data_IF_438080186296
#
_entry.id   IF_438080186296
#
_cell.length_a   1.000
_cell.length_b   1.000
_cell.length_c   1.000
_cell.angle_alpha   90.00
_cell.angle_beta   90.00
_cell.angle_gamma   90.00
#
_symmetry.space_group_name_H-M   'P 1'
#
loop_
_entity.id
_entity.type
_entity.pdbx_description
1 polymer ?
#
# COMPACT_ATOMS: atom_id res chain seq x y z
N UNK A 1 -16.07 -8.17 -1.25
CA UNK A 1 -16.42 -8.75 0.47
C UNK A 1 -17.10 -9.54 0.82
N UNK A 2 -16.64 -10.81 1.23
CA UNK A 2 -17.89 -12.24 2.04
C UNK A 2 -18.27 -11.56 3.80
N UNK A 3 -19.51 -11.97 3.51
CA UNK A 3 -19.41 -12.23 5.27
C UNK A 3 -19.25 -13.71 5.65
N UNK A 4 -18.27 -12.83 6.63
CA UNK A 4 -17.27 -14.10 7.41
C UNK A 4 -17.79 -14.33 8.37
N UNK A 5 -18.79 -14.23 8.95
CA UNK A 5 -19.31 -14.55 9.80
C UNK A 5 -19.88 -15.78 9.79
N UNK A 6 -20.59 -16.24 8.72
CA UNK A 6 -20.63 -17.54 8.16
C UNK A 6 -19.57 -18.48 8.38
N UNK A 7 -18.20 -17.82 8.05
CA UNK A 7 -16.80 -19.29 7.53
C UNK A 7 -16.80 -19.20 9.26
N UNK A 8 -16.55 -18.60 10.20
CA UNK A 8 -16.68 -18.85 11.63
C UNK A 8 -17.12 -19.90 11.93
N UNK A 9 -18.52 -20.21 11.45
CA UNK A 9 -19.11 -21.41 11.63
C UNK A 9 -19.13 -22.54 11.17
N UNK A 10 -18.08 -22.08 10.40
CA UNK A 10 -17.68 -22.98 9.31
C UNK A 10 -16.36 -23.82 9.23
N UNK A 11 -16.28 -23.95 10.05
CA UNK A 11 -14.51 -24.89 10.73
C UNK A 11 -14.16 -25.37 9.80
N UNK A 12 -14.90 -26.08 8.76
CA UNK A 12 -14.67 -27.66 7.93
C UNK A 12 -13.70 -27.00 6.21
N UNK A 13 -14.10 -26.13 6.35
CA UNK A 13 -13.42 -24.77 5.08
C UNK A 13 -14.79 -25.05 4.03
N UNK A 14 -16.30 -25.66 4.05
CA UNK A 14 -16.41 -25.58 3.18
C UNK A 14 -17.81 -25.20 2.90
N UNK A 15 -17.99 -23.80 3.49
CA UNK A 15 -18.50 -22.41 3.45
C UNK A 15 -17.83 -21.10 2.53
N UNK A 16 -18.03 -20.58 1.42
CA UNK A 16 -18.11 -20.04 0.20
C UNK A 16 -18.37 -18.69 1.10
N UNK A 17 -18.88 -19.26 2.11
CA UNK A 17 -19.57 -17.60 2.52
C UNK A 17 -20.54 -16.69 1.79
N UNK A 18 -21.23 -16.07 2.04
CA UNK A 18 -22.53 -15.13 1.48
C UNK A 18 -21.59 -13.55 0.70
N UNK A 19 -21.40 -13.50 0.00
CA UNK A 19 -21.44 -12.56 -1.39
C UNK A 19 -22.03 -11.24 -0.46
N UNK A 20 -21.79 -9.89 0.28
CA UNK A 20 -21.78 -9.06 0.37
C UNK A 20 -21.55 -7.78 -0.36
N UNK A 21 -22.98 -6.82 -0.43
CA UNK A 21 -22.84 -5.68 -1.85
C UNK A 21 -22.19 -4.77 -0.89
N UNK A 22 -21.07 -4.48 -1.78
CA UNK A 22 -19.86 -3.47 -1.19
C UNK A 22 -20.76 -1.86 -1.94
N UNK A 23 -20.20 -1.26 -0.96
CA UNK A 23 -20.62 0.78 -1.06
C UNK A 23 -19.96 0.79 -2.83
N UNK A 24 -18.77 0.34 -3.17
CA UNK A 24 -18.58 0.74 -4.47
C UNK A 24 -19.53 0.32 -5.73
N UNK A 25 -19.79 -1.33 -5.33
CA UNK A 25 -20.75 -1.67 -6.32
C UNK A 25 -22.20 -0.85 -6.22
N UNK A 26 -22.33 -0.59 -5.13
CA UNK A 26 -23.73 0.11 -4.73
C UNK A 26 -23.51 1.57 -5.83
N UNK A 27 -22.47 2.21 -5.00
CA UNK A 27 -21.87 3.67 -6.55
C UNK A 27 -22.25 3.14 -7.81
N UNK A 28 -21.69 2.22 -8.51
CA UNK A 28 -21.53 1.63 -9.86
C UNK A 28 -23.29 1.20 -10.07
N UNK A 29 -23.99 0.64 -9.67
CA UNK A 29 -25.35 0.19 -9.42
C UNK A 29 -25.94 1.64 -9.80
N UNK A 30 -25.64 2.53 -9.08
CA UNK A 30 -26.24 4.07 -9.63
C UNK A 30 -25.87 4.66 -10.36
N UNK A 31 -24.65 4.22 -11.38
CA UNK A 31 -24.08 5.04 -12.61
C UNK A 31 -22.93 5.64 -12.60
N UNK A 32 -22.44 6.03 -11.05
CA UNK A 32 -21.46 6.23 -10.43
C UNK A 32 -20.11 5.54 -11.09
N UNK A 33 -18.68 6.52 -11.43
CA UNK A 33 -17.70 5.86 -11.91
C UNK A 33 -17.33 5.62 -10.54
N UNK A 34 -16.24 4.64 -10.34
CA UNK A 34 -15.49 3.98 -9.41
C UNK A 34 -14.30 3.70 -9.24
N UNK A 35 -13.38 4.00 -8.69
CA UNK A 35 -12.13 3.66 -8.88
C UNK A 35 -11.50 3.10 -6.75
N UNK A 36 -10.56 2.29 -7.60
CA UNK A 36 -9.45 2.55 -6.41
C UNK A 36 -8.35 2.16 -6.32
N UNK A 37 -7.65 2.79 -5.52
CA UNK A 37 -6.29 3.49 -5.28
C UNK A 37 -5.36 2.94 -4.10
N UNK A 38 -4.13 2.04 -4.07
CA UNK A 38 -3.68 1.35 -3.09
C UNK A 38 -2.04 1.72 -3.40
N UNK A 39 -1.49 1.94 -2.32
CA UNK A 39 -0.01 1.36 -2.52
C UNK A 39 0.43 0.07 -2.35
N UNK A 40 0.01 -0.65 -1.77
CA UNK A 40 -0.41 -1.84 -1.74
C UNK A 40 -0.51 -2.56 -2.89
N UNK A 41 -0.59 -4.24 -3.21
CA UNK A 41 -1.10 -4.88 -4.33
C UNK A 41 -2.58 -4.67 -4.05
N UNK A 42 -2.94 -3.94 -5.46
CA UNK A 42 -4.41 -4.05 -5.68
C UNK A 42 -5.32 -5.52 -5.28
N UNK A 43 -4.83 -6.53 -5.51
CA UNK A 43 -5.39 -7.70 -5.35
C UNK A 43 -5.44 -8.09 -3.33
N UNK A 44 -4.76 -6.89 -2.99
CA UNK A 44 -4.20 -7.37 -1.62
C UNK A 44 -5.72 -6.84 -0.84
N UNK A 45 -6.13 -7.23 0.44
CA UNK A 45 -7.46 -7.10 1.44
C UNK A 45 -7.89 -6.06 1.09
N UNK A 46 -7.93 -4.88 1.54
CA UNK A 46 -8.44 -3.79 1.63
C UNK A 46 -9.03 -3.17 0.24
N UNK A 47 -7.82 -3.08 -0.59
CA UNK A 47 -8.66 -2.74 -2.40
C UNK A 47 -9.47 -3.72 -2.30
N UNK A 48 -9.06 -5.30 -2.80
CA UNK A 48 -10.11 -6.39 -3.20
C UNK A 48 -11.48 -6.19 -2.67
N UNK A 49 -11.30 -6.34 -0.81
CA UNK A 49 -13.01 -5.98 -0.40
C UNK A 49 -13.80 -5.20 -1.14
N UNK A 50 -13.85 -3.74 -1.50
CA UNK A 50 -14.49 -3.40 -2.21
C UNK A 50 -15.08 -3.81 -3.28
N UNK A 51 -14.34 -4.64 -4.79
CA UNK A 51 -14.77 -5.35 -5.83
C UNK A 51 -14.72 -6.88 -5.83
N UNK A 52 -14.33 -7.33 -5.31
CA UNK A 52 -13.98 -9.20 -5.04
C UNK A 52 -14.99 -9.66 -3.68
N UNK A 53 -14.93 -10.36 -4.29
CA UNK A 53 -15.54 -12.17 -3.08
C UNK A 53 -15.56 -12.85 -3.72
N UNK A 54 -14.28 -13.46 -2.57
CA UNK A 54 -13.46 -14.50 -2.19
C UNK A 54 -13.76 -14.98 -0.47
N UNK A 55 -13.21 -16.36 -0.23
CA UNK A 55 -13.62 -16.63 0.71
C UNK A 55 -11.96 -16.82 1.25
N UNK A 56 -11.23 -16.24 0.58
CA UNK A 56 -10.01 -16.50 1.31
C UNK A 56 -9.38 -15.06 0.80
N UNK A 57 -8.04 -14.52 1.51
CA UNK A 57 -7.57 -13.29 0.90
C UNK A 57 -6.36 -13.59 -0.02
N UNK A 58 -5.75 -15.00 -0.16
CA UNK A 58 -4.54 -15.70 -0.85
C UNK A 58 -4.84 -15.63 -1.85
N UNK A 59 -6.04 -15.91 -2.36
CA UNK A 59 -6.73 -16.02 -3.93
C UNK A 59 -6.95 -14.54 -4.66
N UNK A 60 -5.42 -13.93 -4.99
CA UNK A 60 -4.86 -13.04 -5.53
C UNK A 60 -5.35 -12.92 -7.04
N UNK A 61 -5.40 -14.13 -8.10
CA UNK A 61 -5.60 -14.30 -9.23
C UNK A 61 -7.32 -14.55 -9.21
N UNK A 62 -8.05 -14.61 -8.31
CA UNK A 62 -9.63 -14.75 -8.62
C UNK A 62 -9.70 -13.75 -7.91
N UNK A 63 -9.24 -13.06 -7.49
CA UNK A 63 -9.55 -11.07 -7.10
C UNK A 63 -9.34 -10.44 -8.32
N UNK A 64 -8.09 -10.49 -8.83
CA UNK A 64 -7.87 -9.76 -10.27
C UNK A 64 -8.84 -9.97 -11.34
N UNK A 65 -9.27 -11.16 -11.55
CA UNK A 65 -10.17 -11.52 -12.42
C UNK A 65 -11.22 -11.15 -12.18
N UNK A 66 -11.61 -10.85 -11.14
CA UNK A 66 -12.96 -9.94 -10.31
C UNK A 66 -13.39 -8.49 -10.88
N UNK A 67 -11.90 -7.97 -11.03
CA UNK A 67 -12.13 -6.46 -11.44
C UNK A 67 -11.98 -6.00 -12.53
N UNK A 68 -12.29 -6.82 -13.53
CA UNK A 68 -12.07 -6.76 -15.02
C UNK A 68 -13.07 -7.83 -15.87
N UNK A 69 -13.86 -6.73 -17.11
CA UNK A 69 -15.05 -7.69 -17.77
C UNK A 69 -13.62 -8.79 -18.81
N UNK A 70 -14.07 -9.77 -18.64
CA UNK A 70 -13.51 -10.67 -19.21
C UNK A 70 -14.12 -12.28 -19.72
N UNK A 71 -14.58 -12.87 -18.07
CA UNK A 71 -15.29 -14.21 -18.20
C UNK A 71 -16.27 -14.29 -17.22
N UNK A 72 -16.66 -15.48 -16.82
CA UNK A 72 -17.42 -16.10 -15.81
C UNK A 72 -17.46 -15.95 -14.67
N UNK A 73 -15.81 -15.60 -13.55
CA UNK A 73 -15.07 -15.18 -12.77
C UNK A 73 -15.25 -13.88 -12.49
N UNK A 74 -15.67 -12.47 -13.46
CA UNK A 74 -15.91 -11.32 -13.59
C UNK A 74 -17.61 -10.99 -12.33
N UNK A 75 -16.79 -10.01 -11.71
CA UNK A 75 -17.76 -9.45 -10.80
C UNK A 75 -18.68 -8.51 -11.83
N UNK A 76 -19.97 -9.37 -11.65
CA UNK A 76 -20.69 -8.52 -12.95
C UNK A 76 -21.73 -7.20 -12.45
N UNK A 77 -21.49 -7.38 -10.79
CA UNK A 77 -22.54 -6.48 -10.43
C UNK A 77 -21.25 -4.75 -10.54
N UNK A 78 -19.90 -4.55 -11.06
CA UNK A 78 -19.21 -4.21 -12.05
C UNK A 78 -19.82 -3.64 -12.61
N UNK A 79 -20.62 -4.62 -13.26
CA UNK A 79 -21.12 -3.54 -14.83
C UNK A 79 -20.15 -4.10 -16.11
N UNK A 80 -19.29 -2.68 -16.44
CA UNK A 80 -18.20 -2.93 -17.15
C UNK A 80 -16.88 -2.80 -16.59
N UNK A 81 -16.98 -3.11 -15.47
CA UNK A 81 -15.50 -3.23 -14.99
C UNK A 81 -15.61 -2.49 -13.41
N UNK A 82 -14.28 -2.27 -13.10
CA UNK A 82 -13.69 -0.86 -12.55
C UNK A 82 -13.61 0.34 -13.23
N UNK A 83 -13.85 1.57 -13.31
CA UNK A 83 -13.58 2.70 -14.05
C UNK A 83 -12.33 3.53 -14.19
N UNK A 84 -11.46 2.62 -12.77
CA UNK A 84 -10.04 3.13 -12.39
C UNK A 84 -9.72 2.45 -11.36
N UNK A 85 -7.92 1.36 -11.32
CA UNK A 85 -8.11 0.22 -10.67
C UNK A 85 -5.97 0.90 -10.74
N UNK A 86 -5.47 1.05 -9.88
CA UNK A 86 -4.11 2.05 -9.63
C UNK A 86 -3.48 1.00 -8.38
N UNK A 87 -2.28 0.31 -8.58
CA UNK A 87 -1.51 0.44 -7.42
C UNK A 87 -0.19 -0.85 -7.77
N UNK A 88 0.22 -1.62 -6.85
CA UNK A 88 1.04 -2.93 -7.20
C UNK A 88 0.16 -3.73 -7.55
N UNK A 89 1.25 -5.18 -8.10
CA UNK A 89 -0.22 -6.41 -7.94
C UNK A 89 0.21 -6.70 -8.58
N UNK A 90 0.99 -6.29 -10.02
CA UNK A 90 1.52 -6.91 -11.56
C UNK A 90 1.43 -7.98 -11.56
N UNK A 91 2.10 -8.63 -10.77
CA UNK A 91 2.41 -10.16 -11.05
C UNK A 91 1.21 -11.49 -11.14
N UNK A 92 -0.41 -10.43 -10.53
CA UNK A 92 -1.36 -11.49 -10.67
C UNK A 92 -1.84 -11.08 -11.90
N UNK A 93 -1.79 -10.47 -12.95
CA UNK A 93 -2.03 -9.84 -14.11
C UNK A 93 -1.51 -10.63 -15.38
N UNK A 94 -0.37 -11.00 -15.09
CA UNK A 94 0.11 -12.11 -15.81
C UNK A 94 0.51 -13.71 -15.80
N UNK A 95 0.59 -14.49 -16.98
CA UNK A 95 0.66 -15.87 -16.37
C UNK A 95 2.50 -15.95 -15.81
N UNK A 96 2.59 -16.78 -15.02
CA UNK A 96 3.58 -17.83 -14.53
C UNK A 96 4.16 -18.03 -15.70
N UNK A 97 5.36 -18.10 -15.57
CA UNK A 97 6.62 -18.57 -16.82
C UNK A 97 6.94 -17.28 -17.69
N UNK A 98 5.95 -16.17 -17.46
CA UNK A 98 6.48 -15.02 -18.17
C UNK A 98 7.16 -14.24 -17.39
N UNK A 99 7.50 -12.65 -17.66
CA UNK A 99 8.00 -11.77 -17.03
C UNK A 99 7.00 -10.80 -17.50
N UNK A 100 7.14 -9.35 -16.50
CA UNK A 100 6.54 -8.84 -16.53
C UNK A 100 6.88 -7.63 -17.46
N UNK A 101 7.04 -6.08 -17.46
CA UNK A 101 7.30 -5.17 -18.45
C UNK A 101 8.73 -4.78 -17.41
N UNK A 102 9.00 -4.68 -15.90
CA UNK A 102 10.19 -4.71 -16.03
C UNK A 102 10.59 -6.15 -15.37
N UNK A 103 10.85 -6.89 -15.85
CA UNK A 103 11.49 -8.29 -16.42
C UNK A 103 11.46 -8.64 -15.11
N UNK A 104 10.29 -8.68 -14.25
CA UNK A 104 10.12 -9.97 -13.11
C UNK A 104 9.36 -10.59 -13.58
N UNK A 105 9.42 -11.74 -12.82
CA UNK A 105 8.72 -12.85 -12.81
C UNK A 105 6.50 -12.66 -12.49
N UNK A 106 5.86 -13.22 -13.28
CA UNK A 106 4.52 -13.45 -13.38
C UNK A 106 4.25 -14.26 -12.53
N UNK A 107 3.25 -14.42 -11.82
CA UNK A 107 2.30 -15.38 -10.45
C UNK A 107 1.21 -15.82 -11.40
N UNK A 108 0.73 -15.78 -12.37
CA UNK A 108 -1.05 -16.14 -12.50
C UNK A 108 -0.97 -17.96 -13.30
N UNK A 109 -1.13 -18.51 -12.36
CA UNK A 109 -1.72 -19.95 -12.54
C UNK A 109 -2.51 -20.31 -13.34
N UNK A 110 -3.63 -19.55 -14.02
CA UNK A 110 -4.48 -20.25 -15.37
C UNK A 110 -4.12 -19.90 -16.54
N UNK A 111 -2.94 -19.55 -16.69
CA UNK A 111 -2.34 -19.20 -18.01
C UNK A 111 -3.09 -17.68 -18.50
N UNK A 112 -3.65 -17.04 -18.56
CA UNK A 112 -4.31 -15.89 -18.81
C UNK A 112 -3.38 -14.58 -18.57
N UNK A 113 -3.82 -13.60 -19.91
CA UNK A 113 -2.68 -12.65 -19.42
C UNK A 113 -4.18 -11.45 -19.53
N UNK A 114 -3.77 -11.52 -17.94
CA UNK A 114 -5.24 -9.65 -17.63
C UNK A 114 -4.83 -8.65 -18.18
N UNK A 115 -3.27 -8.39 -18.41
CA UNK A 115 -2.90 -7.31 -18.99
C UNK A 115 -3.03 -6.75 -20.80
N UNK A 116 -2.86 -7.94 -21.68
CA UNK A 116 -3.74 -8.19 -22.49
C UNK A 116 -5.00 -8.03 -22.97
N UNK A 117 -5.92 -9.00 -21.99
CA UNK A 117 -7.55 -8.29 -22.06
C UNK A 117 -7.80 -7.55 -21.65
N UNK A 118 -7.55 -6.53 -20.87
CA UNK A 118 -7.92 -5.59 -20.53
C UNK A 118 -7.96 -4.06 -21.39
N UNK A 119 -6.64 -4.65 -22.56
CA UNK A 119 -6.93 -3.40 -23.54
C UNK A 119 -7.74 -4.08 -24.84
N UNK A 120 -7.56 -5.42 -24.88
CA UNK A 120 -8.90 -5.40 -25.51
C UNK A 120 -10.09 -5.34 -25.54
N UNK A 121 -10.29 -5.30 -24.04
CA UNK A 121 -11.65 -4.37 -23.89
C UNK A 121 -11.85 -3.23 -23.71
N UNK A 122 -10.85 -2.19 -24.25
CA UNK A 122 -10.56 -1.24 -24.17
C UNK A 122 -10.14 0.07 -22.98
N UNK A 123 -9.06 -0.92 -22.01
CA UNK A 123 -8.67 -0.43 -20.91
C UNK A 123 -7.47 0.55 -21.64
N UNK A 124 -6.87 1.47 -20.46
CA UNK A 124 -5.86 2.37 -20.80
C UNK A 124 -4.86 1.40 -19.78
N UNK A 125 -4.02 0.62 -20.21
CA UNK A 125 -3.10 -0.03 -19.58
C UNK A 125 -1.52 0.95 -19.16
N UNK A 126 -1.16 1.05 -18.10
CA UNK A 126 -0.12 1.76 -17.61
C UNK A 126 1.10 1.04 -16.08
N UNK A 127 1.79 1.08 -16.44
CA UNK A 127 3.07 0.38 -15.67
C UNK A 127 3.85 1.03 -15.07
N UNK A 128 4.70 2.24 -15.40
CA UNK A 128 5.77 3.07 -15.32
C UNK A 128 4.89 4.75 -14.90
N UNK A 129 5.71 5.59 -14.18
CA UNK A 129 5.54 6.96 -14.23
C UNK A 129 5.51 7.61 -15.63
N UNK A 130 5.88 7.51 -16.28
CA UNK A 130 6.21 8.14 -17.98
C UNK A 130 4.33 7.80 -18.07
N UNK A 131 4.14 7.11 -17.86
CA UNK A 131 3.00 6.64 -18.84
C UNK A 131 1.70 7.10 -18.31
N UNK A 132 2.01 6.72 -16.84
CA UNK A 132 0.85 7.62 -16.03
C UNK A 132 0.23 8.78 -15.70
N UNK A 133 1.50 10.00 -16.20
CA UNK A 133 1.73 11.46 -16.35
C UNK A 133 1.35 11.78 -17.63
N UNK A 134 1.09 10.66 -18.60
CA UNK A 134 0.28 10.95 -19.74
C UNK A 134 -1.40 10.65 -19.74
N UNK A 135 -1.63 9.67 -19.08
CA UNK A 135 -3.52 9.87 -18.73
C UNK A 135 -4.10 10.79 -18.81
N UNK A 136 -4.84 10.90 -19.48
CA UNK A 136 -6.23 12.10 -20.06
C UNK A 136 -7.34 11.31 -19.39
N UNK A 137 -9.09 11.84 -18.94
CA UNK A 137 -10.08 11.53 -18.86
C UNK A 137 -10.73 10.79 -20.16
N UNK A 138 -9.79 11.05 -21.36
CA UNK A 138 -10.57 9.87 -22.77
C UNK A 138 -9.77 8.35 -22.35
N UNK A 139 -8.83 8.50 -21.81
CA UNK A 139 -8.00 6.86 -21.59
C UNK A 139 -8.74 6.38 -20.67
N UNK A 140 -9.87 6.43 -19.79
CA UNK A 140 -10.43 5.67 -18.75
C UNK A 140 -11.42 4.90 -19.84
N UNK A 141 -11.20 3.19 -19.22
CA UNK A 141 -11.17 3.12 -17.89
C UNK A 141 -10.01 2.93 -17.83
N UNK A 142 -8.93 2.99 -16.60
CA UNK A 142 -7.57 2.52 -16.81
C UNK A 142 -7.49 1.40 -15.47
N UNK A 143 -6.85 0.92 -16.12
CA UNK A 143 -5.63 -0.30 -15.02
C UNK A 143 -4.30 0.38 -14.96
N UNK A 144 -3.36 0.65 -14.10
CA UNK A 144 -2.37 1.35 -13.37
C UNK A 144 -1.94 -0.11 -12.44
N UNK A 145 -0.18 -0.51 -13.01
CA UNK A 145 0.20 -1.51 -11.89
C UNK A 145 1.55 -1.16 -11.82
N UNK A 146 2.07 -0.57 -11.10
CA UNK A 146 3.42 0.22 -11.42
C UNK A 146 4.45 -1.13 -10.47
N UNK A 147 3.64 -1.91 -9.59
CA UNK A 147 4.72 -2.59 -9.00
C UNK A 147 4.50 -3.84 -9.39
N UNK A 148 5.45 -5.24 -9.23
CA UNK A 148 5.36 -6.39 -9.45
C UNK A 148 4.14 -6.98 -8.02
N UNK A 149 5.03 -6.13 -6.97
CA UNK A 149 4.08 -6.88 -5.75
C UNK A 149 3.67 -5.73 -4.80
N UNK A 150 4.09 -5.05 -3.90
CA UNK A 150 3.70 -4.06 -3.35
C UNK A 150 4.31 -2.98 -4.12
N UNK A 151 3.89 -1.89 -4.56
CA UNK A 151 4.68 -0.49 -4.75
C UNK A 151 5.40 -0.12 -3.67
N UNK A 152 6.75 0.65 -3.99
CA UNK A 152 7.89 0.51 -2.80
C UNK A 152 7.18 1.47 -1.90
N UNK A 153 7.53 1.64 -0.68
CA UNK A 153 7.68 2.89 0.30
C UNK A 153 7.88 3.80 -0.63
N UNK A 154 7.32 4.98 0.41
CA UNK A 154 7.81 6.54 -0.53
C UNK A 154 9.00 6.66 -0.11
N UNK A 155 9.77 6.70 0.90
CA UNK A 155 11.13 6.50 0.66
C UNK A 155 12.08 6.43 -0.21
N UNK A 156 11.62 4.80 -0.20
CA UNK A 156 12.36 3.95 -1.77
C UNK A 156 12.17 4.21 -2.89
N UNK A 157 11.04 4.68 -2.64
CA UNK A 157 9.96 5.41 -4.50
C UNK A 157 10.93 5.93 -5.22
N UNK A 158 12.07 6.90 -4.94
CA UNK A 158 12.69 7.91 -5.54
C UNK A 158 13.55 7.13 -6.29
N UNK A 159 14.19 6.07 -5.79
CA UNK A 159 15.16 5.11 -6.52
C UNK A 159 14.53 3.60 -7.36
N UNK A 160 13.56 3.56 -7.74
CA UNK A 160 12.66 2.72 -8.41
C UNK A 160 13.35 3.62 -9.82
N UNK A 161 13.75 2.24 -11.09
CA UNK A 161 14.36 3.15 -12.09
C UNK A 161 13.09 3.20 -13.51
N UNK A 162 11.78 2.14 -13.05
CA UNK A 162 10.86 2.33 -14.30
C UNK A 162 9.96 3.84 -13.37
N UNK A 163 9.90 4.22 -12.36
CA UNK A 163 9.33 5.08 -11.69
C UNK A 163 7.79 4.65 -10.99
N UNK A 164 7.90 5.09 -10.22
CA UNK A 164 6.41 4.93 -9.81
C UNK A 164 5.49 6.06 -9.25
N UNK A 165 4.26 6.23 -9.62
CA UNK A 165 3.29 7.46 -8.41
C UNK A 165 3.43 7.30 -7.38
N UNK A 166 3.51 8.39 -6.38
CA UNK A 166 3.00 8.34 -4.62
C UNK A 166 1.62 8.43 -4.95
N UNK A 167 1.27 8.08 -3.58
CA UNK A 167 -0.11 8.13 -3.11
C UNK A 167 -0.84 9.27 -3.58
N UNK A 168 -0.15 10.42 -3.40
CA UNK A 168 -0.82 11.87 -3.31
C UNK A 168 -1.06 12.42 -4.88
N UNK A 169 0.16 11.72 -5.77
CA UNK A 169 -0.09 11.79 -7.12
C UNK A 169 -1.10 11.25 -8.00
N UNK A 170 -1.46 9.69 -7.65
CA UNK A 170 -2.32 8.77 -7.88
C UNK A 170 -3.81 9.41 -7.60
N UNK A 171 -3.71 9.95 -5.83
CA UNK A 171 -4.95 10.39 -5.69
C UNK A 171 -5.64 11.59 -6.51
N UNK A 172 -4.44 12.55 -6.52
CA UNK A 172 -4.65 13.48 -7.88
C UNK A 172 -5.53 13.34 -8.95
N UNK A 173 -4.48 12.26 -9.76
CA UNK A 173 -5.18 11.80 -11.02
C UNK A 173 -6.44 11.15 -11.10
N UNK A 174 -6.75 10.16 -9.86
CA UNK A 174 -8.02 9.57 -9.91
C UNK A 174 -9.35 10.55 -9.93
N UNK A 175 -9.07 11.40 -9.24
CA UNK A 175 -9.62 12.50 -9.09
C UNK A 175 -10.05 13.32 -10.05
N UNK A 176 -8.89 13.52 -10.89
CA UNK A 176 -8.72 14.37 -12.44
C UNK A 176 -9.60 13.34 -13.36
N UNK A 177 -9.42 11.83 -13.25
CA UNK A 177 -10.04 11.20 -14.55
C UNK A 177 -11.45 11.07 -14.35
N UNK A 178 -11.71 10.60 -12.96
CA UNK A 178 -13.17 10.48 -12.18
C UNK A 178 -13.89 11.66 -12.25
N UNK A 179 -13.68 12.48 -11.77
CA UNK A 179 -14.66 13.71 -12.34
C UNK A 179 -15.17 13.89 -13.60
N UNK A 180 -16.52 13.98 -13.71
CA UNK A 180 -17.10 14.13 -14.75
C UNK A 180 -17.39 15.39 -14.93
N UNK A 181 -18.18 16.10 -16.25
CA UNK A 181 -18.55 17.53 -16.20
C UNK A 181 -20.30 17.08 -15.76
N UNK A 182 -20.69 17.91 -15.15
CA UNK A 182 -22.37 17.98 -14.28
C UNK A 182 -23.24 17.32 -14.71
N UNK A 183 -23.63 17.67 -16.21
CA UNK A 183 -24.41 17.19 -17.13
C UNK A 183 -25.10 15.67 -17.05
N UNK A 184 -23.43 14.86 -17.01
CA UNK A 184 -23.06 13.67 -17.67
C UNK A 184 -22.85 12.17 -16.20
N UNK A 185 -22.72 13.44 -15.20
CA UNK A 185 -21.88 12.18 -14.19
C UNK A 185 -22.87 12.17 -13.16
N UNK A 186 -23.07 10.94 -12.58
CA UNK A 186 -23.84 11.11 -11.42
C UNK A 186 -22.83 11.22 -10.06
N UNK A 187 -21.58 11.68 -10.14
CA UNK A 187 -20.64 11.61 -9.59
C UNK A 187 -19.54 10.34 -9.22
N UNK A 188 -18.74 9.97 -8.26
CA UNK A 188 -17.69 9.24 -8.31
C UNK A 188 -17.68 8.60 -6.82
N UNK A 189 -17.10 7.50 -7.03
CA UNK A 189 -16.85 6.61 -5.82
C UNK A 189 -15.14 6.35 -5.39
N UNK A 190 -14.40 6.85 -4.62
CA UNK A 190 -12.76 6.76 -4.64
C UNK A 190 -12.38 5.88 -3.66
N UNK A 191 -12.01 4.86 -3.44
CA UNK A 191 -11.48 4.82 -2.77
C UNK A 191 -9.76 4.47 -2.57
N UNK A 192 -9.02 4.94 -1.74
CA UNK A 192 -7.39 5.42 -1.73
C UNK A 192 -6.97 4.62 -0.17
N UNK A 193 -6.06 3.86 -0.58
CA UNK A 193 -5.31 3.35 0.48
C UNK A 193 -4.19 3.66 0.21
N UNK A 194 -3.24 4.37 1.67
CA UNK A 194 -1.82 4.00 1.86
C UNK A 194 -1.41 2.79 2.74
N UNK A 195 -1.16 1.12 2.22
CA UNK A 195 -1.36 0.56 2.86
C UNK A 195 -0.05 -0.11 3.01
N UNK A 196 0.92 0.81 2.46
CA UNK A 196 2.44 0.35 3.28
C UNK A 196 2.72 1.23 4.49
N UNK A 197 1.63 1.90 5.05
CA UNK A 197 2.03 2.34 6.62
C UNK A 197 1.90 1.02 7.21
N UNK A 198 1.00 -0.23 7.28
CA UNK A 198 0.58 -1.10 7.79
C UNK A 198 1.80 -2.09 7.76
N UNK A 199 2.22 -2.41 6.57
CA UNK A 199 3.70 -3.23 5.87
C UNK A 199 4.57 -2.65 6.81
N UNK A 200 4.92 -1.51 7.35
CA UNK A 200 6.50 -0.82 7.56
C UNK A 200 5.78 -1.23 8.95
N UNK A 201 5.19 -0.93 9.69
CA UNK A 201 5.13 -1.50 11.10
C UNK A 201 4.82 -2.64 11.56
N UNK A 202 4.52 -3.82 10.42
CA UNK A 202 4.52 -5.03 10.13
C UNK A 202 6.50 -5.26 10.31
N UNK A 203 7.05 -4.12 9.27
CA UNK A 203 8.39 -4.70 9.28
C UNK A 203 8.86 -4.03 10.68
N UNK A 204 8.15 -3.22 11.48
CA UNK A 204 9.08 -2.82 12.78
C UNK A 204 9.71 -1.40 12.65
N UNK A 205 9.61 -1.10 11.44
CA UNK A 205 9.86 -0.21 10.73
C UNK A 205 9.03 1.32 10.73
N UNK A 206 9.54 2.28 11.83
CA UNK A 206 8.51 3.14 12.53
C UNK A 206 8.87 3.97 11.72
N UNK A 207 9.83 4.54 10.81
CA UNK A 207 10.72 5.51 10.22
C UNK A 207 9.86 5.57 8.45
N UNK A 208 10.06 4.69 7.95
CA UNK A 208 8.77 4.28 7.03
C UNK A 208 7.65 4.24 7.35
N UNK A 209 6.71 3.99 8.03
CA UNK A 209 5.87 4.07 8.67
C UNK A 209 5.31 5.59 8.66
N UNK A 210 6.11 6.56 9.40
CA UNK A 210 5.67 7.96 9.71
C UNK A 210 6.14 8.92 8.16
N UNK A 211 6.98 8.35 7.26
CA UNK A 211 7.10 9.22 5.67
C UNK A 211 5.59 8.50 5.12
N UNK A 212 5.60 7.03 5.04
CA UNK A 212 4.06 6.57 4.48
C UNK A 212 2.74 7.55 4.71
N UNK A 213 3.02 7.49 6.07
CA UNK A 213 1.50 8.56 6.74
C UNK A 213 1.84 10.14 6.36
N UNK A 214 2.83 10.65 6.36
CA UNK A 214 3.05 11.74 5.87
C UNK A 214 2.71 11.91 4.14
N UNK A 215 2.85 11.17 4.03
CA UNK A 215 2.46 11.42 2.44
C UNK A 215 1.13 10.74 2.19
N UNK A 216 0.74 10.16 2.99
CA UNK A 216 -1.02 10.03 2.59
C UNK A 216 -1.42 11.04 3.22
N UNK A 217 -1.14 11.99 4.22
CA UNK A 217 -1.53 13.09 4.41
C UNK A 217 -1.84 13.93 3.78
N UNK A 218 -0.12 13.92 2.40
CA UNK A 218 -0.29 15.37 1.11
C UNK A 218 -1.52 13.90 0.49
N UNK A 219 -1.60 13.23 0.55
CA UNK A 219 -2.69 12.92 -0.66
C UNK A 219 -4.29 13.49 -0.11
N UNK A 220 -4.77 13.29 1.30
CA UNK A 220 -5.90 13.66 1.63
C UNK A 220 -5.87 15.92 1.43
N UNK A 221 -4.67 16.13 1.83
CA UNK A 221 -4.83 17.33 1.60
C UNK A 221 -4.68 17.83 0.05
N UNK A 222 -4.39 16.74 -0.81
CA UNK A 222 -4.69 17.26 -2.06
C UNK A 222 -6.21 16.73 -2.72
N UNK A 223 -7.15 15.74 -2.03
CA UNK A 223 -8.53 16.10 -2.24
C UNK A 223 -8.98 16.95 -1.47
N UNK A 224 -8.54 17.33 -0.60
CA UNK A 224 -9.20 18.69 -0.22
C UNK A 224 -9.43 19.55 -0.71
N UNK A 225 -8.12 19.92 -1.77
CA UNK A 225 -7.83 21.34 -2.33
C UNK A 225 -8.61 20.72 -3.34
N UNK A 226 -8.91 19.80 -4.22
CA UNK A 226 -9.65 19.37 -5.18
C UNK A 226 -10.97 18.96 -5.21
N UNK A 227 -11.27 19.07 -4.58
CA UNK A 227 -13.06 18.87 -4.61
C UNK A 227 -13.78 19.89 -3.63
N UNK A 228 -14.94 20.01 -3.99
CA UNK A 228 -16.04 21.12 -3.60
C UNK A 228 -16.41 20.50 -2.60
N UNK A 229 -16.41 20.95 -1.11
CA UNK A 229 -16.55 20.29 -0.12
C UNK A 229 -18.24 20.40 0.26
N UNK A 230 -18.86 21.01 -0.82
CA UNK A 230 -20.12 21.26 -0.56
C UNK A 230 -21.09 20.08 -0.99
N UNK A 231 -20.78 19.44 -1.70
CA UNK A 231 -21.09 18.03 -2.10
C UNK A 231 -20.55 16.47 -2.14
N UNK A 232 -19.09 16.54 -1.95
CA UNK A 232 -18.35 14.85 -1.88
C UNK A 232 -18.45 15.34 -0.42
N UNK A 233 -18.76 13.56 -0.29
CA UNK A 233 -18.23 13.20 1.44
C UNK A 233 -16.35 12.98 1.46
N UNK A 234 -15.81 13.34 2.09
CA UNK A 234 -14.50 12.52 2.71
C UNK A 234 -14.90 12.04 3.80
N UNK A 235 -14.17 10.84 3.66
CA UNK A 235 -13.67 10.25 4.82
C UNK A 235 -12.35 9.39 5.11
N UNK A 236 -11.84 9.41 6.30
CA UNK A 236 -10.28 9.13 6.77
C UNK A 236 -10.60 8.33 7.48
N UNK A 237 -10.11 6.97 7.37
CA UNK A 237 -10.32 6.26 8.79
C UNK A 237 -9.31 5.08 9.08
N UNK A 238 -8.90 4.20 9.30
CA UNK A 238 -8.02 3.11 9.44
C UNK A 238 -8.69 1.93 10.14
N UNK A 239 -8.25 0.55 9.53
CA UNK A 239 -9.21 -0.56 9.95
C UNK A 239 -8.48 -0.75 10.78
N UNK A 240 -7.26 -0.56 11.34
CA UNK A 240 -6.88 -1.15 13.12
C UNK A 240 -5.75 0.22 13.07
N UNK A 241 -5.53 0.36 13.99
CA UNK A 241 -3.98 0.39 14.82
C UNK A 241 -3.02 -0.57 14.89
N UNK A 242 -1.95 -0.29 14.94
CA UNK A 242 -0.72 -0.83 15.48
C UNK A 242 -0.06 -0.64 16.72
N UNK A 243 0.16 -1.66 17.32
CA UNK A 243 0.89 -1.66 18.64
C UNK A 243 2.63 -1.27 18.29
N UNK A 244 2.44 -0.02 18.16
CA UNK A 244 3.77 0.69 18.27
C UNK A 244 3.68 1.54 19.61
N UNK A 245 4.77 1.78 20.26
CA UNK A 245 4.84 2.63 21.87
C UNK A 245 6.44 3.63 21.25
N UNK A 246 5.85 4.62 21.70
CA UNK A 246 6.66 5.64 21.97
C UNK A 246 7.26 6.06 23.56
N UNK A 247 8.35 6.05 24.10
CA UNK A 247 9.18 6.25 24.93
C UNK A 247 10.09 7.40 25.60
N UNK A 248 9.95 8.30 26.35
CA UNK A 248 11.45 8.87 26.14
C UNK A 248 10.90 10.17 25.44
N UNK A 249 11.82 11.49 26.28
CA UNK A 249 12.28 12.46 25.63
C UNK A 249 13.55 12.76 24.88
N UNK A 250 13.32 12.58 23.60
CA UNK A 250 15.16 12.89 22.98
C UNK A 250 15.23 14.58 22.70
N UNK A 251 16.35 14.38 22.98
CA UNK A 251 17.28 16.04 22.64
C UNK A 251 16.45 16.60 20.95
N UNK A 252 15.86 17.33 20.96
CA UNK A 252 15.29 17.95 19.28
C UNK A 252 17.19 18.33 18.93
N UNK A 253 17.81 18.00 17.92
CA UNK A 253 18.09 18.42 17.26
C UNK A 253 18.38 20.07 16.91
N UNK A 254 19.17 21.16 17.30
CA UNK A 254 18.94 22.13 17.43
C UNK A 254 19.35 22.22 15.85
N UNK A 255 18.32 22.87 15.26
CA UNK A 255 18.39 23.21 13.91
C UNK A 255 19.53 23.23 13.18
N UNK A 256 20.90 24.19 13.55
CA UNK A 256 21.94 24.63 13.39
C UNK A 256 23.58 24.24 13.39
N UNK A 257 23.34 22.73 14.10
CA UNK A 257 24.04 21.74 14.12
C UNK A 257 24.22 21.10 12.91
N UNK A 258 25.50 21.08 12.15
CA UNK A 258 25.47 19.99 10.82
C UNK A 258 26.03 19.06 11.80
N UNK A 259 24.84 17.99 11.79
CA UNK A 259 24.68 16.49 11.67
C UNK A 259 25.84 15.71 11.69
N UNK A 260 26.71 15.19 12.38
CA UNK A 260 27.86 14.22 11.51
C UNK A 260 27.25 13.25 11.64
N UNK A 261 26.94 12.56 9.89
CA UNK A 261 26.46 11.16 10.11
C UNK A 261 26.96 10.54 10.89
N UNK A 262 26.76 9.79 12.03
CA UNK A 262 27.60 8.48 12.19
C UNK A 262 27.34 7.71 10.96
N UNK A 263 28.89 7.52 11.11
CA UNK A 263 29.51 6.64 9.68
C UNK A 263 28.87 4.69 10.31
N UNK A 264 27.67 4.52 9.51
CA UNK A 264 26.91 3.32 9.70
C UNK A 264 27.83 2.60 9.55
N UNK A 265 27.98 0.85 9.75
CA UNK A 265 28.74 -0.21 8.92
C UNK A 265 27.71 -0.02 7.73
N UNK A 266 28.84 -0.97 6.97
CA UNK A 266 28.16 -0.91 5.30
C UNK A 266 27.09 -2.00 4.97
N UNK A 267 26.98 -2.20 5.92
CA UNK A 267 25.99 -3.55 6.23
C UNK A 267 24.47 -2.47 6.28
N UNK A 268 24.53 -1.64 6.94
CA UNK A 268 23.31 -0.13 7.34
C UNK A 268 22.75 0.33 5.57
N UNK A 269 24.00 -0.23 4.74
CA UNK A 269 23.31 1.04 3.83
C UNK A 269 22.37 0.39 2.83
N UNK A 270 22.08 -0.56 2.96
CA UNK A 270 21.20 -1.93 2.46
C UNK A 270 19.77 -1.13 3.02
N UNK A 271 19.52 -0.65 4.07
CA UNK A 271 18.27 -0.52 4.25
C UNK A 271 17.70 0.51 4.85
N UNK A 272 17.99 2.00 4.58
CA UNK A 272 16.54 2.85 5.21
C UNK A 272 16.86 3.33 6.59
N UNK A 273 18.00 3.36 6.65
CA UNK A 273 18.36 4.47 7.68
C UNK A 273 18.03 6.03 7.22
N UNK A 274 16.57 6.55 7.42
CA UNK A 274 15.95 8.02 7.22
C UNK A 274 17.10 8.85 7.91
N UNK A 275 18.09 9.75 7.22
CA UNK A 275 19.30 10.69 8.09
C UNK A 275 18.81 12.06 8.11
N UNK A 276 16.83 12.03 8.16
CA UNK A 276 16.53 13.36 8.14
C UNK A 276 15.47 13.95 9.35
N UNK A 277 16.84 13.53 10.09
CA UNK A 277 16.12 14.59 11.72
C UNK A 277 15.59 13.59 12.75
N UNK A 278 14.62 13.97 13.12
CA UNK A 278 13.93 13.40 14.39
C UNK A 278 14.56 12.01 14.90
N UNK A 279 13.83 11.32 13.90
CA UNK A 279 14.06 9.72 13.75
C UNK A 279 15.54 9.14 13.94
N UNK A 280 16.64 9.54 13.08
CA UNK A 280 17.58 9.47 13.67
C UNK A 280 18.08 9.57 15.27
N UNK A 281 17.64 10.56 15.63
CA UNK A 281 17.93 10.63 17.21
C UNK A 281 16.99 9.35 18.04
N UNK A 282 16.06 9.12 17.55
CA UNK A 282 15.10 8.16 18.04
C UNK A 282 15.97 6.75 18.08
N UNK A 283 16.53 6.65 16.99
CA UNK A 283 17.29 5.56 16.44
C UNK A 283 18.54 5.71 17.16
N UNK A 284 19.01 6.69 17.38
CA UNK A 284 20.15 6.91 18.16
C UNK A 284 20.84 5.65 19.53
N UNK A 285 20.33 4.63 19.21
CA UNK A 285 20.75 3.28 19.16
C UNK A 285 21.57 2.61 17.72
N UNK A 286 22.75 2.47 18.56
CA UNK A 286 23.93 1.79 17.96
C UNK A 286 23.38 -0.03 17.54
N UNK A 287 23.34 0.39 15.93
CA UNK A 287 22.36 -0.94 15.08
C UNK A 287 23.88 -2.30 15.42
N UNK A 288 25.22 -1.62 15.79
CA UNK A 288 26.62 -2.30 15.49
C UNK A 288 26.05 -3.46 16.38
N UNK A 289 25.45 -3.57 17.50
CA UNK A 289 25.47 -4.48 18.90
C UNK A 289 23.91 -5.29 19.41
N UNK A 290 23.29 -4.41 19.22
CA UNK A 290 22.29 -4.57 19.96
C UNK A 290 22.45 -4.12 21.53
N UNK A 291 23.12 -3.27 21.41
CA UNK A 291 23.66 -2.77 22.71
C UNK A 291 23.04 -1.09 23.03
N UNK A 292 22.35 -0.77 23.50
CA UNK A 292 21.75 0.51 23.87
C UNK A 292 22.88 1.24 24.58
N UNK A 293 24.00 0.25 25.16
CA UNK A 293 25.00 1.09 25.60
C UNK A 293 26.10 1.62 24.63
N UNK A 294 26.16 1.00 23.52
CA UNK A 294 27.00 1.24 22.47
C UNK A 294 26.68 2.26 21.94
N UNK A 295 25.73 3.18 21.71
CA UNK A 295 25.38 4.55 21.72
C UNK A 295 25.99 5.84 22.26
N UNK A 296 27.22 4.42 23.56
CA UNK A 296 28.45 5.44 23.12
C UNK A 296 29.15 6.10 24.35
N UNK A 297 28.35 7.30 23.94
CA UNK A 297 28.18 8.59 24.89
C UNK A 297 27.17 8.48 25.98
N UNK A 298 28.09 8.13 26.83
CA UNK A 298 26.84 7.99 28.29
C UNK A 298 26.71 9.39 28.74
N UNK A 299 26.41 10.20 28.03
CA UNK A 299 26.26 11.31 28.19
C UNK A 299 24.70 12.27 27.33
N UNK A 300 24.94 11.00 26.15
CA UNK A 300 23.72 11.04 25.33
C UNK A 300 22.87 9.95 25.75
N UNK A 301 22.14 9.78 26.85
CA UNK A 301 21.57 8.67 26.91
C UNK A 301 19.88 9.29 25.42
N UNK A 302 19.91 7.88 24.60
CA UNK A 302 18.30 7.94 23.87
C UNK A 302 17.46 7.90 24.74
N UNK A 303 16.84 8.83 24.53
CA UNK A 303 15.80 9.02 25.24
C UNK A 303 14.35 8.55 24.92
N UNK A 304 14.36 8.28 23.77
CA UNK A 304 13.17 7.50 23.38
C UNK A 304 13.37 6.16 22.84
N UNK A 305 12.42 5.35 23.31
CA UNK A 305 12.19 4.05 22.99
C UNK A 305 10.68 3.85 22.00
N UNK A 306 11.28 3.44 21.18
CA UNK A 306 10.19 2.91 19.86
C UNK A 306 10.31 1.53 19.94
N UNK A 307 8.86 0.79 20.54
CA UNK A 307 8.44 -0.69 20.60
C UNK A 307 6.87 -0.95 19.67
N UNK A 308 7.55 -2.12 19.14
CA UNK A 308 6.57 -2.95 18.17
C UNK A 308 6.27 -4.06 18.99
N UNK A 309 4.55 -4.42 19.52
CA UNK A 309 4.67 -5.80 19.96
C UNK A 309 4.02 -6.56 18.65
N UNK A 310 4.52 -7.05 17.81
CA UNK A 310 4.35 -7.95 17.10
C UNK A 310 3.91 -9.05 17.90
N UNK A 311 2.54 -9.72 17.66
CA UNK A 311 1.84 -10.57 18.72
C UNK A 311 2.21 -12.14 17.61
N UNK A 312 3.55 -11.89 17.19
CA UNK A 312 4.73 -13.49 16.78
C UNK A 312 5.07 -14.05 17.96
N UNK A 313 5.24 -15.30 17.53
CA UNK A 313 5.51 -16.17 18.64
C UNK A 313 6.72 -15.38 19.44
N UNK A 314 6.41 -15.11 21.43
CA UNK A 314 7.16 -14.94 22.03
C UNK A 314 8.14 -15.50 22.27
N UNK A 315 8.47 -16.83 21.93
CA UNK A 315 9.67 -17.95 21.89
C UNK A 315 10.46 -17.60 20.48
N UNK A 316 10.08 -17.19 19.37
CA UNK A 316 11.25 -16.76 18.55
C UNK A 316 12.25 -15.86 18.61
N UNK A 317 12.27 -14.43 19.36
CA UNK A 317 13.31 -13.66 19.51
C UNK A 317 13.31 -13.40 20.65
N UNK A 318 14.19 -14.07 21.43
CA UNK A 318 14.77 -13.69 23.16
C UNK A 318 14.39 -12.02 22.99
N UNK A 319 14.38 -11.77 24.10
CA UNK A 319 14.30 -10.25 24.12
C UNK A 319 15.05 -9.18 23.48
N UNK A 320 15.96 -9.36 23.28
CA UNK A 320 17.24 -9.35 22.24
C UNK A 320 17.28 -9.15 20.91
N UNK A 321 16.91 -9.79 20.45
CA UNK A 321 16.10 -10.39 18.67
C UNK A 321 14.91 -9.15 18.37
N UNK A 322 14.20 -8.81 19.50
CA UNK A 322 12.96 -7.71 19.27
C UNK A 322 13.34 -5.80 19.46
N UNK A 323 14.82 -5.77 20.18
CA UNK A 323 15.10 -4.82 20.39
C UNK A 323 16.40 -4.56 19.65
N UNK A 324 16.70 -5.48 18.39
CA UNK A 324 17.68 -5.83 17.56
C UNK A 324 16.90 -5.05 16.25
N UNK A 325 15.99 -5.72 16.02
CA UNK A 325 14.81 -6.01 14.79
C UNK A 325 14.39 -4.41 14.87
N UNK A 326 13.73 -4.00 16.27
CA UNK A 326 13.63 -2.56 15.76
C UNK A 326 14.36 -1.17 15.56
N UNK A 327 15.73 -1.60 16.45
CA UNK A 327 16.79 -1.04 16.17
C UNK A 327 17.48 -0.98 14.93
N UNK A 328 17.36 -1.74 13.91
CA UNK A 328 17.70 -1.96 12.77
C UNK A 328 16.83 -1.63 11.84
N UNK A 329 15.54 -0.75 12.13
CA UNK A 329 14.50 -1.46 11.37
C UNK A 329 14.58 -2.24 10.25
N UNK A 330 15.02 -3.32 10.47
CA UNK A 330 15.08 -4.65 9.38
C UNK A 330 13.96 -5.66 9.50
N UNK A 331 13.01 -5.38 8.37
CA UNK A 331 11.73 -6.80 8.52
C UNK A 331 12.18 -7.24 8.67
N UNK A 332 11.56 -8.91 8.68
CA UNK A 332 11.70 -9.94 8.34
C UNK A 332 11.15 -10.23 7.30
N UNK A 333 12.55 -10.92 6.51
CA UNK A 333 12.59 -10.72 5.00
C UNK A 333 12.25 -12.17 4.47
N UNK A 334 11.10 -12.92 5.53
CA UNK A 334 10.19 -13.30 5.22
C UNK A 334 9.04 -13.54 5.05
N UNK A 335 8.73 -12.37 4.89
CA UNK A 335 7.05 -11.36 4.96
C UNK A 335 7.02 -10.58 3.43
N UNK A 336 7.83 -11.28 2.60
CA UNK A 336 7.40 -10.55 1.09
C UNK A 336 6.35 -11.70 0.35
#
# INVERSE_FOLDING_TARGET
>A
GLDKTTERRDFNGDGDGRALVTVLEQAKKRGMRVGVVSTARVTHATPAATYAHVNERGLENDIAAQALPGDATFNKRLRGGLDLLMGGGRRYFCPSGMTDEEGESCSRTDGRDLRQEVQDAGYSYVYNRAEFNLLRKRDLPVLGLFDRSHMDYEYDRPYDLAGEPSISEMTSKAIDLLEGKRRDNKGYFLMVESGRIDHAHHASNADRAMVETEEFDKAIATALRKVDLRDPLIVVTADHSHVFTMAGYPLRPLHDLPYAPVSAPADYLDNTVDHSGILDVVYGISASSGEISAAGDKDSVPYTILGYWNGGNPYDTGAAGVYRDMALGRGDPRRD
#
